data_IF_962910610865
#
_entry.id   IF_962910610865
#
_cell.length_a   1.000
_cell.length_b   1.000
_cell.length_c   1.000
_cell.angle_alpha   90.00
_cell.angle_beta   90.00
_cell.angle_gamma   90.00
#
_symmetry.space_group_name_H-M   'P 1'
#
loop_
_entity.id
_entity.type
_entity.pdbx_description
1 polymer ?
#
# COMPACT_ATOMS: atom_id res chain seq x y z
N UNK A 1 -21.78 -13.50 -3.92
CA UNK A 1 -21.38 -11.83 -3.83
C UNK A 1 -20.44 -11.24 -5.02
N UNK A 2 -19.46 -10.90 -4.96
CA UNK A 2 -18.84 -10.74 -6.03
C UNK A 2 -17.09 -11.72 -5.81
N UNK A 3 -17.11 -12.53 -4.87
CA UNK A 3 -15.91 -13.10 -4.33
C UNK A 3 -16.82 -14.94 -5.38
N UNK A 4 -16.19 -15.09 -5.95
CA UNK A 4 -16.40 -16.44 -6.46
C UNK A 4 -15.82 -17.21 -7.72
N UNK A 5 -15.73 -18.46 -8.12
CA UNK A 5 -14.62 -18.94 -9.06
C UNK A 5 -15.73 -19.27 -9.98
N UNK A 6 -14.92 -20.28 -11.29
CA UNK A 6 -15.23 -20.91 -12.17
C UNK A 6 -13.65 -21.96 -12.65
N UNK A 7 -14.48 -22.57 -13.26
CA UNK A 7 -12.71 -24.10 -14.12
C UNK A 7 -13.38 -23.98 -15.43
N UNK A 8 -11.85 -23.97 -16.36
CA UNK A 8 -12.05 -23.89 -17.22
C UNK A 8 -11.04 -24.95 -18.06
N UNK A 9 -11.54 -25.93 -18.90
CA UNK A 9 -10.55 -27.29 -19.12
C UNK A 9 -10.08 -26.45 -20.37
N UNK A 10 -8.38 -26.70 -20.67
CA UNK A 10 -8.11 -26.54 -21.74
C UNK A 10 -7.13 -28.02 -22.01
N UNK A 11 -8.10 -28.34 -23.34
CA UNK A 11 -7.33 -29.79 -23.69
C UNK A 11 -5.98 -29.64 -23.37
N UNK A 12 -5.13 -30.71 -22.88
CA UNK A 12 -4.19 -31.28 -23.24
C UNK A 12 -3.02 -30.66 -21.89
N UNK A 13 -3.68 -29.58 -21.52
CA UNK A 13 -2.83 -28.74 -20.50
C UNK A 13 -3.28 -28.98 -19.09
N UNK A 14 -4.96 -29.04 -19.19
CA UNK A 14 -5.85 -29.57 -17.60
C UNK A 14 -6.59 -28.08 -17.26
N UNK A 15 -7.30 -28.22 -15.83
CA UNK A 15 -7.86 -27.32 -15.55
C UNK A 15 -8.03 -26.26 -14.59
N UNK A 16 -7.83 -25.02 -14.99
CA UNK A 16 -7.60 -24.01 -14.41
C UNK A 16 -8.76 -22.91 -13.56
N UNK A 17 -8.84 -22.94 -12.63
CA UNK A 17 -9.30 -22.12 -11.45
C UNK A 17 -9.16 -20.73 -11.75
N UNK A 18 -10.16 -19.69 -11.92
CA UNK A 18 -9.97 -18.88 -11.97
C UNK A 18 -11.31 -17.68 -11.15
N UNK A 19 -10.87 -16.90 -10.28
CA UNK A 19 -11.15 -16.10 -9.38
C UNK A 19 -11.72 -14.71 -9.99
N UNK A 20 -12.91 -14.14 -9.35
CA UNK A 20 -13.96 -13.40 -10.24
C UNK A 20 -13.89 -12.40 -9.04
N UNK A 21 -13.24 -12.45 -8.07
CA UNK A 21 -13.43 -11.29 -6.87
C UNK A 21 -12.08 -10.56 -6.69
N UNK A 22 -11.59 -9.92 -5.69
CA UNK A 22 -10.49 -9.69 -4.99
C UNK A 22 -9.39 -10.43 -5.21
N UNK A 23 -8.23 -10.23 -5.85
CA UNK A 23 -6.99 -11.13 -5.41
C UNK A 23 -6.25 -10.51 -4.51
N UNK A 24 -6.62 -9.31 -3.98
CA UNK A 24 -5.44 -8.70 -3.01
C UNK A 24 -6.02 -8.79 -1.68
N UNK A 25 -5.43 -9.35 -0.75
CA UNK A 25 -5.69 -9.42 0.64
C UNK A 25 -5.09 -8.15 1.29
N UNK A 26 -6.08 -7.50 2.26
CA UNK A 26 -5.12 -6.37 2.99
C UNK A 26 -5.70 -6.52 4.58
N UNK A 27 -5.23 -6.55 5.23
CA UNK A 27 -5.52 -6.80 6.95
C UNK A 27 -5.87 -8.04 7.13
N UNK A 28 -4.82 -9.05 6.86
CA UNK A 28 -5.28 -10.09 7.19
C UNK A 28 -5.31 -10.74 8.48
N UNK A 29 -4.73 -9.83 9.73
CA UNK A 29 -5.29 -9.98 10.78
C UNK A 29 -6.68 -9.70 11.44
N UNK A 30 -7.38 -8.16 10.24
CA UNK A 30 -8.54 -8.39 10.36
C UNK A 30 -9.95 -9.85 10.28
N UNK A 31 -9.25 -10.39 9.26
CA UNK A 31 -10.38 -11.89 8.99
C UNK A 31 -9.51 -12.86 9.71
N UNK A 32 -8.27 -12.90 10.51
CA UNK A 32 -7.93 -13.71 11.63
C UNK A 32 -8.57 -13.94 12.78
N UNK A 33 -9.14 -12.71 12.82
CA UNK A 33 -9.63 -11.80 14.53
C UNK A 33 -11.45 -12.40 14.37
N UNK A 34 -11.69 -12.19 12.98
CA UNK A 34 -13.16 -12.60 13.10
C UNK A 34 -12.96 -14.21 12.98
N UNK A 35 -12.24 -15.38 12.60
CA UNK A 35 -12.12 -16.52 12.77
C UNK A 35 -12.27 -16.83 14.53
N UNK A 36 -11.60 -16.25 14.94
CA UNK A 36 -11.02 -16.09 16.63
C UNK A 36 -12.10 -15.74 17.23
N UNK A 37 -13.24 -15.07 17.10
CA UNK A 37 -14.50 -14.30 17.37
C UNK A 37 -15.36 -15.74 17.44
N UNK A 38 -15.40 -16.57 16.50
CA UNK A 38 -15.84 -18.20 16.40
C UNK A 38 -15.74 -18.77 17.54
N UNK A 39 -14.19 -18.50 18.01
CA UNK A 39 -13.64 -20.05 18.37
C UNK A 39 -13.18 -21.07 17.49
N UNK A 40 -12.70 -20.30 16.38
CA UNK A 40 -11.74 -21.24 15.17
C UNK A 40 -11.15 -20.71 14.81
N UNK A 41 -9.96 -21.23 13.56
CA UNK A 41 -9.24 -20.50 12.97
C UNK A 41 -9.56 -20.69 11.38
N UNK A 42 -9.01 -19.91 10.58
CA UNK A 42 -9.24 -19.87 9.41
C UNK A 42 -8.33 -21.44 8.88
N UNK A 43 -7.24 -22.07 9.38
CA UNK A 43 -6.96 -23.24 8.71
C UNK A 43 -7.78 -24.81 9.27
N UNK A 44 -8.79 -24.04 9.48
CA UNK A 44 -10.34 -25.27 10.20
C UNK A 44 -10.88 -25.56 8.83
N UNK A 45 -10.87 -23.99 8.20
CA UNK A 45 -12.05 -23.84 6.64
C UNK A 45 -10.74 -24.71 5.00
N UNK A 46 -9.71 -24.47 6.12
CA UNK A 46 -9.03 -24.87 4.34
C UNK A 46 -8.03 -23.56 3.88
N UNK A 47 -8.37 -22.54 4.74
CA UNK A 47 -7.97 -20.94 4.56
C UNK A 47 -6.40 -21.27 4.98
N UNK A 48 -5.48 -20.91 3.93
CA UNK A 48 -4.19 -20.55 4.22
C UNK A 48 -4.02 -19.21 4.02
N UNK A 49 -3.61 -18.47 4.30
CA UNK A 49 -2.90 -16.75 4.37
C UNK A 49 -1.75 -16.56 4.06
N UNK A 50 -1.13 -17.18 3.45
CA UNK A 50 0.01 -16.73 2.70
C UNK A 50 0.91 -14.82 2.48
N UNK A 51 1.90 -14.08 2.72
CA UNK A 51 2.18 -13.65 1.89
C UNK A 51 2.93 -13.82 0.68
N UNK A 52 2.79 -12.88 -0.37
CA UNK A 52 3.31 -12.58 -1.38
C UNK A 52 5.08 -11.85 -1.49
N UNK A 53 5.96 -12.39 -1.44
CA UNK A 53 7.14 -11.90 -1.39
C UNK A 53 7.77 -12.08 -2.71
N UNK A 54 8.31 -10.73 -3.63
CA UNK A 54 7.41 -9.30 -3.31
C UNK A 54 6.32 -9.44 -3.56
N UNK A 55 5.46 -8.48 -3.06
CA UNK A 55 4.21 -8.26 -3.02
C UNK A 55 3.75 -8.02 -4.78
N UNK A 56 4.20 -7.61 -5.25
CA UNK A 56 4.12 -7.10 -7.02
C UNK A 56 5.29 -6.96 -7.81
N UNK A 57 5.21 -7.05 -8.99
CA UNK A 57 6.07 -6.10 -10.10
C UNK A 57 5.45 -4.91 -10.77
N UNK A 58 6.03 -3.91 -10.76
CA UNK A 58 5.64 -3.12 -11.49
C UNK A 58 6.64 -2.96 -13.16
N UNK A 59 5.77 -3.13 -14.27
CA UNK A 59 6.31 -2.52 -15.21
C UNK A 59 6.05 -1.29 -15.80
N UNK A 60 6.80 -0.57 -16.24
CA UNK A 60 6.54 0.93 -17.13
C UNK A 60 6.67 0.52 -18.58
N UNK A 61 6.32 1.70 -19.46
CA UNK A 61 5.88 1.24 -20.48
C UNK A 61 7.16 1.53 -21.62
N UNK A 62 7.80 2.21 -20.91
CA UNK A 62 9.58 2.31 -21.48
C UNK A 62 10.50 0.95 -20.83
N UNK A 63 9.75 -0.10 -20.57
CA UNK A 63 10.13 -1.76 -20.60
C UNK A 63 10.93 -1.70 -19.06
N UNK A 64 11.11 -0.48 -18.42
CA UNK A 64 11.52 -0.57 -17.32
C UNK A 64 10.59 -0.89 -16.07
N UNK A 65 11.32 -1.61 -14.95
CA UNK A 65 10.43 -2.68 -14.12
C UNK A 65 11.20 -2.67 -12.69
N UNK A 66 10.12 -2.24 -11.47
CA UNK A 66 10.95 -2.76 -10.36
C UNK A 66 9.75 -3.58 -9.19
N UNK A 67 10.59 -4.63 -8.67
CA UNK A 67 9.87 -5.59 -7.35
C UNK A 67 9.79 -4.64 -6.22
N UNK A 68 8.23 -4.64 -5.93
CA UNK A 68 7.98 -3.79 -4.49
C UNK A 68 7.38 -4.73 -3.34
N UNK A 69 7.07 -4.44 -2.08
CA UNK A 69 6.09 -4.92 -1.09
C UNK A 69 7.07 -6.11 0.00
N UNK A 70 8.62 -5.62 -0.04
CA UNK A 70 9.12 -6.66 0.72
C UNK A 70 8.91 -6.24 2.62
N UNK A 71 9.25 -7.22 3.17
CA UNK A 71 9.12 -7.66 4.59
C UNK A 71 9.61 -6.51 5.19
N UNK A 72 8.97 -5.69 6.03
CA UNK A 72 9.67 -4.65 7.18
C UNK A 72 10.91 -5.46 7.66
N UNK A 73 10.51 -6.67 8.19
CA UNK A 73 11.68 -7.45 8.82
C UNK A 73 12.42 -7.96 8.04
N UNK A 74 13.91 -7.97 8.08
CA UNK A 74 15.01 -8.22 7.32
C UNK A 74 14.83 -10.35 7.05
N UNK A 75 14.34 -10.11 5.66
CA UNK A 75 14.43 -11.68 5.44
C UNK A 75 15.78 -12.43 5.13
N UNK A 76 16.03 -13.55 6.23
CA UNK A 76 17.03 -14.30 6.03
C UNK A 76 17.26 -14.78 4.72
N UNK A 77 16.82 -14.66 3.44
CA UNK A 77 16.35 -15.11 2.56
C UNK A 77 17.34 -14.27 1.78
N UNK A 78 19.16 -14.64 1.32
CA UNK A 78 19.88 -13.94 0.65
C UNK A 78 19.16 -13.57 -1.06
N UNK A 79 18.17 -14.24 -1.71
CA UNK A 79 17.73 -13.86 -2.72
C UNK A 79 16.37 -12.49 -2.56
N UNK A 80 15.77 -12.72 -1.50
CA UNK A 80 15.02 -11.48 -1.19
C UNK A 80 15.74 -10.08 -1.21
N UNK A 81 16.13 -10.01 -0.52
CA UNK A 81 17.63 -8.93 0.37
C UNK A 81 18.29 -8.32 -0.83
N UNK A 82 18.57 -9.22 -2.38
CA UNK A 82 19.28 -8.75 -3.35
C UNK A 82 18.07 -8.37 -4.38
N UNK A 83 17.04 -8.72 -4.07
CA UNK A 83 15.88 -8.01 -5.04
C UNK A 83 15.61 -6.56 -4.11
N UNK A 84 15.27 -6.85 -3.52
CA UNK A 84 15.23 -5.54 -2.40
C UNK A 84 16.47 -4.31 -2.44
N UNK A 85 17.27 -4.74 -2.49
CA UNK A 85 18.57 -4.25 -2.59
C UNK A 85 18.61 -3.43 -4.02
N UNK A 86 18.33 -4.25 -5.70
CA UNK A 86 18.31 -3.67 -6.66
C UNK A 86 16.93 -3.15 -6.65
N UNK A 87 16.05 -3.05 -6.39
CA UNK A 87 14.92 -1.74 -5.94
C UNK A 87 15.07 -0.89 -5.85
N UNK A 88 15.67 -0.76 -4.41
CA UNK A 88 16.15 0.42 -3.61
C UNK A 88 17.11 1.29 -4.65
N UNK A 89 18.46 0.92 -5.19
CA UNK A 89 18.93 1.24 -6.28
C UNK A 89 18.58 1.86 -6.88
N UNK A 90 17.64 1.34 -7.93
CA UNK A 90 16.81 1.57 -8.57
C UNK A 90 15.95 3.16 -8.49
N UNK A 91 15.56 3.24 -7.52
CA UNK A 91 14.88 4.53 -6.56
C UNK A 91 15.71 5.47 -6.96
N UNK A 92 17.21 5.06 -6.35
CA UNK A 92 18.30 5.99 -6.30
C UNK A 92 18.50 6.54 -8.02
N UNK A 93 18.54 6.00 -8.65
CA UNK A 93 19.06 6.41 -10.34
C UNK A 93 17.37 6.92 -11.00
N UNK A 94 16.18 6.65 -10.51
CA UNK A 94 15.15 7.63 -10.66
C UNK A 94 14.99 8.69 -9.88
N UNK A 95 14.93 9.19 -9.16
CA UNK A 95 14.88 10.18 -8.09
C UNK A 95 16.25 10.79 -7.40
N UNK A 96 17.51 11.00 -7.93
CA UNK A 96 18.55 10.96 -7.16
C UNK A 96 18.65 12.22 -6.31
N UNK A 97 19.32 12.14 -5.37
CA UNK A 97 20.92 11.13 -4.82
C UNK A 97 19.99 9.52 -4.10
N UNK A 98 18.97 10.12 -3.87
CA UNK A 98 18.72 9.28 -2.14
C UNK A 98 17.12 9.17 -2.64
N UNK A 99 16.81 8.36 -3.58
CA UNK A 99 15.42 7.86 -4.20
C UNK A 99 14.56 7.07 -2.83
N UNK A 100 15.34 5.95 -2.89
CA UNK A 100 15.42 5.25 -1.76
C UNK A 100 14.96 5.47 -0.04
N UNK A 101 15.73 6.56 0.11
CA UNK A 101 15.52 6.94 1.39
C UNK A 101 14.08 8.18 1.42
N UNK A 102 13.76 8.68 0.58
CA UNK A 102 12.63 9.56 0.15
C UNK A 102 11.83 8.65 -0.23
N UNK A 103 11.72 7.31 -0.44
CA UNK A 103 10.80 6.12 -0.31
C UNK A 103 10.54 5.47 0.89
N UNK A 104 11.84 5.40 1.69
CA UNK A 104 11.50 5.28 3.47
C UNK A 104 11.30 6.67 4.23
N UNK A 105 11.39 6.80 3.71
CA UNK A 105 10.46 8.45 4.22
C UNK A 105 8.83 9.04 4.35
N UNK A 106 8.64 8.48 3.18
CA UNK A 106 7.49 8.51 2.45
C UNK A 106 6.55 7.23 3.72
N UNK A 107 7.02 6.09 3.36
CA UNK A 107 6.55 4.73 3.86
C UNK A 107 6.39 4.83 5.31
N UNK A 108 7.24 5.58 6.26
CA UNK A 108 7.28 5.77 7.21
C UNK A 108 6.30 6.95 7.62
N UNK A 109 5.95 7.97 7.16
CA UNK A 109 4.66 8.65 7.02
C UNK A 109 3.28 8.11 7.11
N UNK A 110 3.35 7.29 6.23
CA UNK A 110 2.13 6.51 5.58
C UNK A 110 1.85 5.42 6.91
N UNK A 111 2.25 4.86 7.31
CA UNK A 111 2.18 4.21 8.41
C UNK A 111 1.94 4.86 9.47
N UNK A 112 2.77 5.91 9.80
CA UNK A 112 2.10 6.62 10.74
C UNK A 112 0.87 6.87 11.15
N UNK A 113 0.31 7.65 9.16
CA UNK A 113 -1.03 8.14 9.29
C UNK A 113 -1.92 6.49 9.21
N UNK A 114 -1.74 5.75 8.87
CA UNK A 114 -2.29 4.18 9.46
C UNK A 114 -2.49 3.66 10.26
N UNK A 115 -1.69 3.76 11.69
CA UNK A 115 -1.66 3.36 12.69
C UNK A 115 -2.45 3.89 13.45
N UNK A 116 -2.15 5.00 13.06
CA UNK A 116 -3.37 6.37 14.02
C UNK A 116 -4.94 6.08 13.13
N UNK A 117 -4.71 6.17 11.77
CA UNK A 117 -5.67 6.62 10.95
C UNK A 117 -7.01 5.32 11.11
N UNK A 118 -6.65 4.57 10.99
CA UNK A 118 -7.54 2.64 11.33
C UNK A 118 -8.19 2.19 12.49
N UNK A 119 -7.25 2.48 14.01
CA UNK A 119 -7.80 2.44 15.24
C UNK A 119 -8.85 3.65 15.28
N UNK A 120 -8.67 5.13 14.80
CA UNK A 120 -9.65 6.09 15.73
C UNK A 120 -10.53 6.35 14.68
N UNK A 121 -10.43 6.23 13.29
CA UNK A 121 -11.64 6.79 12.27
C UNK A 121 -12.05 5.23 11.51
N UNK A 122 -11.75 4.36 10.95
CA UNK A 122 -12.18 3.20 10.43
C UNK A 122 -13.20 2.41 11.56
N UNK A 123 -12.26 2.17 12.68
CA UNK A 123 -12.92 0.94 13.75
C UNK A 123 -13.47 1.91 14.87
N UNK A 124 -13.63 3.27 14.92
CA UNK A 124 -13.88 4.28 16.09
C UNK A 124 -13.63 3.81 17.09
N UNK A 125 -12.62 2.77 17.36
CA UNK A 125 -11.51 2.52 19.18
C UNK A 125 -11.37 3.62 19.64
N UNK A 126 -10.69 5.04 19.43
CA UNK A 126 -10.27 5.77 19.83
C UNK A 126 -8.87 5.27 20.47
N UNK A 127 -8.04 5.05 20.16
CA UNK A 127 -6.54 4.79 20.09
C UNK A 127 -5.58 6.29 20.28
N UNK A 128 -5.07 6.28 21.33
CA UNK A 128 -4.23 7.95 21.40
C UNK A 128 -2.76 7.40 21.21
N UNK A 129 -2.39 5.90 21.49
CA UNK A 129 -0.52 5.89 21.32
C UNK A 129 -0.31 5.94 19.91
N UNK A 130 -0.56 5.93 18.81
CA UNK A 130 -0.20 6.38 17.93
C UNK A 130 -0.13 7.44 17.03
N UNK A 131 -0.99 8.42 18.11
CA UNK A 131 -0.89 10.09 17.84
C UNK A 131 0.17 10.39 18.08
N UNK A 132 1.33 10.43 18.97
CA UNK A 132 2.33 11.06 18.97
C UNK A 132 3.30 10.89 17.58
N UNK A 133 3.32 9.88 17.38
CA UNK A 133 3.69 9.49 15.87
C UNK A 133 3.46 10.26 14.32
N UNK A 134 1.46 10.17 14.44
CA UNK A 134 1.20 11.02 13.52
C UNK A 134 1.47 12.29 13.44
N UNK A 135 1.60 12.75 14.55
CA UNK A 135 1.53 14.43 15.28
C UNK A 135 2.91 15.14 14.20
N UNK A 136 4.00 14.31 15.09
CA UNK A 136 5.24 13.90 14.50
C UNK A 136 5.65 14.18 12.61
N UNK A 137 4.81 13.11 12.16
CA UNK A 137 5.15 12.90 10.77
C UNK A 137 3.97 14.03 9.81
N UNK A 138 3.64 14.45 10.41
CA UNK A 138 2.01 15.18 9.74
C UNK A 138 2.69 16.47 10.07
N UNK A 139 3.10 16.90 11.22
CA UNK A 139 4.51 17.92 11.21
C UNK A 139 5.55 18.00 10.81
N UNK A 140 6.39 17.04 10.34
CA UNK A 140 7.77 16.80 9.72
C UNK A 140 7.57 17.56 8.43
N UNK A 141 9.25 18.71 8.07
CA UNK A 141 9.44 19.24 6.84
C UNK A 141 8.81 20.32 6.79
N UNK A 142 7.91 20.93 7.83
CA UNK A 142 6.60 21.81 7.77
C UNK A 142 5.69 22.05 7.49
N UNK A 143 5.31 20.31 7.36
CA UNK A 143 4.03 19.79 7.02
C UNK A 143 3.92 19.82 5.32
N UNK A 144 4.87 19.01 5.08
CA UNK A 144 4.67 18.58 3.66
C UNK A 144 4.00 17.56 3.56
N UNK A 145 3.88 16.84 4.08
CA UNK A 145 2.92 15.33 3.90
C UNK A 145 1.49 15.22 4.81
N UNK A 146 1.18 16.88 4.65
CA UNK A 146 0.09 17.35 5.86
C UNK A 146 -1.03 16.10 5.38
N UNK A 147 -2.06 15.56 6.42
CA UNK A 147 -2.77 13.85 6.24
C UNK A 147 -4.23 14.68 5.44
N UNK A 148 -4.85 15.48 5.38
CA UNK A 148 -5.72 16.43 4.50
C UNK A 148 -5.18 17.13 3.35
N UNK A 149 -4.06 17.01 2.86
CA UNK A 149 -3.44 17.03 1.75
C UNK A 149 -4.09 16.20 0.89
N UNK A 150 -4.54 16.54 -0.44
CA UNK A 150 -4.57 15.88 -1.91
C UNK A 150 -2.89 14.70 -1.90
N UNK A 151 -3.12 13.39 -1.39
CA UNK A 151 -2.18 12.56 -1.68
C UNK A 151 -1.17 12.99 -2.97
N UNK A 152 -1.25 13.32 -4.34
CA UNK A 152 -0.80 14.09 -5.34
C UNK A 152 0.20 15.14 -4.81
N UNK A 153 -0.20 16.15 -3.81
CA UNK A 153 0.50 17.31 -3.29
C UNK A 153 1.53 16.83 -2.55
N UNK A 154 1.24 15.82 -1.83
CA UNK A 154 2.13 15.56 -0.89
C UNK A 154 3.15 14.34 -1.86
N UNK A 155 2.98 13.70 -3.05
CA UNK A 155 4.09 12.99 -3.86
C UNK A 155 5.01 14.05 -4.41
N UNK A 156 4.13 15.03 -4.90
CA UNK A 156 5.02 15.79 -5.54
C UNK A 156 5.99 17.08 -4.94
N UNK A 157 5.76 17.08 -3.36
CA UNK A 157 6.89 17.43 -2.07
C UNK A 157 8.07 16.68 -2.03
N UNK A 158 7.33 15.29 -2.21
CA UNK A 158 8.16 14.38 -1.83
C UNK A 158 9.12 14.06 -2.80
N UNK A 159 8.74 13.52 -3.70
CA UNK A 159 9.05 12.87 -5.28
C UNK A 159 9.58 13.80 -6.29
N UNK A 160 10.77 13.57 -7.18
CA UNK A 160 10.87 14.54 -8.32
C UNK A 160 10.42 13.67 -9.46
N UNK A 161 10.50 12.01 -9.35
CA UNK A 161 10.64 11.61 -9.92
C UNK A 161 8.88 10.87 -10.20
N UNK A 162 8.80 10.83 -12.05
CA UNK A 162 7.60 10.63 -12.06
C UNK A 162 6.93 9.26 -12.29
N UNK A 163 8.25 8.31 -12.22
CA UNK A 163 7.93 6.77 -11.74
C UNK A 163 7.98 6.69 -10.23
N UNK A 164 8.49 7.68 -9.05
CA UNK A 164 8.23 7.40 -7.92
C UNK A 164 7.20 7.71 -7.55
N UNK A 165 6.22 8.46 -8.14
CA UNK A 165 4.90 9.17 -8.21
C UNK A 165 3.77 8.50 -8.58
N UNK A 166 4.16 7.78 -9.69
CA UNK A 166 3.19 6.49 -9.83
C UNK A 166 3.23 5.64 -9.23
N UNK A 167 3.85 4.73 -8.34
CA UNK A 167 4.28 3.78 -7.93
C UNK A 167 3.56 4.07 -6.55
N UNK A 168 3.80 5.48 -6.14
CA UNK A 168 3.00 5.82 -4.59
C UNK A 168 1.66 5.83 -4.70
N UNK A 169 1.34 6.24 -5.96
CA UNK A 169 -0.17 7.05 -6.29
C UNK A 169 -0.95 5.51 -6.55
N UNK A 170 -0.27 4.47 -6.78
CA UNK A 170 -0.96 3.62 -7.37
C UNK A 170 -1.68 2.56 -6.29
N UNK A 171 -1.14 2.91 -5.07
CA UNK A 171 -2.22 2.72 -3.92
C UNK A 171 -3.69 3.11 -3.87
N UNK A 172 -3.48 4.40 -4.31
CA UNK A 172 -4.88 5.26 -4.20
C UNK A 172 -5.94 4.51 -4.81
N UNK A 173 -5.45 3.29 -5.84
CA UNK A 173 -6.63 2.39 -6.37
C UNK A 173 -7.35 1.87 -5.69
N UNK A 174 -6.39 1.32 -4.67
CA UNK A 174 -7.51 0.13 -4.24
C UNK A 174 -8.10 0.81 -2.73
N UNK A 175 -8.28 1.59 -2.68
CA UNK A 175 -9.12 2.47 -1.72
C UNK A 175 -10.84 2.75 -2.55
N UNK A 176 -10.43 2.74 -4.02
CA UNK A 176 -10.95 3.62 -5.37
C UNK A 176 -11.30 5.20 -5.26
N UNK A 177 -9.95 5.85 -4.67
CA UNK A 177 -9.98 7.36 -4.55
C UNK A 177 -9.35 8.12 -6.07
N UNK A 178 -9.56 9.05 -6.30
CA UNK A 178 -8.85 9.65 -7.09
C UNK A 178 -7.09 10.06 -6.66
N UNK A 179 -6.41 9.72 -7.28
CA UNK A 179 -5.15 10.04 -6.50
C UNK A 179 -4.69 11.78 -7.07
N UNK A 180 -5.30 12.53 -8.08
CA UNK A 180 -5.18 13.54 -8.49
C UNK A 180 -6.33 14.54 -8.03
N UNK A 181 -5.31 15.20 -7.29
CA UNK A 181 -6.15 16.69 -6.80
C UNK A 181 -7.20 17.14 -7.73
N UNK A 182 -8.71 17.80 -7.66
CA UNK A 182 -9.70 18.09 -8.72
C UNK A 182 -9.40 20.00 -8.27
N UNK A 183 -8.57 20.75 -9.17
CA UNK A 183 -8.92 21.87 -9.15
C UNK A 183 -10.19 22.61 -9.25
N UNK A 184 -11.29 21.81 -9.16
CA UNK A 184 -12.73 22.52 -9.49
C UNK A 184 -13.59 22.57 -8.29
N UNK A 185 -12.66 21.86 -6.98
CA UNK A 185 -13.42 21.71 -5.89
C UNK A 185 -12.85 22.27 -4.55
N UNK A 186 -12.94 22.31 -3.68
CA UNK A 186 -12.42 23.39 -2.32
C UNK A 186 -12.02 22.24 -1.98
N UNK A 187 -10.56 22.39 -1.28
CA UNK A 187 -9.40 21.43 -0.78
C UNK A 187 -9.19 20.39 -1.41
N UNK A 188 -8.77 20.63 -2.98
CA UNK A 188 -8.97 19.67 -4.21
C UNK A 188 -9.50 18.65 -4.37
N UNK A 189 -10.70 18.45 -3.53
CA UNK A 189 -11.65 17.41 -3.49
C UNK A 189 -11.73 16.22 -2.48
N UNK A 190 -10.86 17.05 -1.45
CA UNK A 190 -10.35 15.38 -0.28
C UNK A 190 -11.90 15.16 0.51
N UNK A 191 -12.59 16.07 0.32
CA UNK A 191 -13.69 15.88 1.26
C UNK A 191 -14.83 15.20 0.23
N UNK A 192 -14.25 14.27 -0.81
CA UNK A 192 -15.57 14.04 -1.71
C UNK A 192 -15.08 13.04 -2.66
N UNK A 193 -14.14 12.94 -3.20
CA UNK A 193 -13.49 11.72 -4.22
C UNK A 193 -12.24 11.58 -4.59
N UNK A 194 -11.20 12.70 -3.80
CA UNK A 194 -9.63 12.52 -4.26
C UNK A 194 -9.09 12.39 -2.94
N UNK A 195 -7.83 11.03 -2.75
CA UNK A 195 -7.49 10.41 -1.54
C UNK A 195 -6.94 11.21 -0.89
N UNK A 196 -7.68 11.80 0.59
CA UNK A 196 -6.59 12.26 1.78
C UNK A 196 -5.62 11.46 1.27
N UNK A 197 -3.95 12.12 2.02
CA UNK A 197 -2.72 11.11 1.85
C UNK A 197 -2.90 10.17 3.80
N UNK A 198 -4.20 10.86 4.74
CA UNK A 198 -4.69 9.86 5.81
C UNK A 198 -4.53 8.69 5.60
N UNK A 199 -5.25 8.19 4.19
CA UNK A 199 -5.39 6.87 3.63
C UNK A 199 -4.54 6.38 2.65
N UNK A 200 -3.36 7.24 2.23
CA UNK A 200 -1.85 6.30 1.96
C UNK A 200 -2.08 5.09 1.97
N UNK A 201 -2.37 4.29 1.27
CA UNK A 201 -2.21 2.62 1.79
C UNK A 201 -0.67 2.19 1.47
N UNK A 202 -0.41 2.56 2.18
CA UNK A 202 1.05 1.70 2.53
C UNK A 202 1.95 0.96 1.39
N UNK A 203 2.09 1.09 0.67
CA UNK A 203 2.36 -0.08 -0.20
C UNK A 203 1.37 -1.29 -0.76
N UNK A 204 0.29 -1.18 -0.60
CA UNK A 204 -0.40 -2.41 -0.08
C UNK A 204 0.08 -3.30 0.81
N UNK A 205 0.61 -2.66 2.14
CA UNK A 205 1.00 -3.42 3.54
C UNK A 205 2.32 -3.74 3.48
N UNK A 206 3.38 -3.68 3.62
CA UNK A 206 4.65 -4.62 3.84
C UNK A 206 4.41 -6.16 4.41
#
# INVERSE_FOLDING_TARGET
GRCGSFDVMVPSVGTFRHERGPSLLLLPEVYRGLFEDCGKDSTTFGLQMDQCVPAYQVVFDDGDTIDLGFPKSKSNNPKLQELETLSRTKMDTWDTPNGAEKWDDYMRTMSAFLDCGLPNFIEERIELLSLPSFLIEALRDYGKSWPLKPHSDVLDAVFTSNKMKALASFQDLYVGLEPFRNNQQLGGGVLKKTAPAVFGLLAALE
#
